data_IF_421885213148
#
_entry.id   IF_421885213148
#
_cell.length_a   1.000
_cell.length_b   1.000
_cell.length_c   1.000
_cell.angle_alpha   90.00
_cell.angle_beta   90.00
_cell.angle_gamma   90.00
#
_symmetry.space_group_name_H-M   'P 1'
#
loop_
_entity.id
_entity.type
_entity.pdbx_description
1 polymer ?
#
# COMPACT_ATOMS: atom_id res chain seq x y z
N UNK A 1 -6.62 38.85 30.45
CA UNK A 1 -5.00 38.42 28.97
C UNK A 1 -5.59 37.31 29.07
N UNK A 2 -6.12 36.99 27.64
CA UNK A 2 -6.52 35.74 27.21
C UNK A 2 -5.03 35.45 26.17
N UNK A 3 -4.20 34.52 27.21
CA UNK A 3 -2.86 34.04 26.34
C UNK A 3 -3.10 33.24 24.70
N UNK A 4 -2.98 33.95 23.84
CA UNK A 4 -3.23 33.25 22.45
C UNK A 4 -1.91 31.93 22.71
N UNK A 5 -2.38 31.10 22.52
CA UNK A 5 -1.63 29.73 22.60
C UNK A 5 -1.57 29.68 21.32
N UNK A 6 -0.37 30.41 20.45
CA UNK A 6 0.01 30.23 19.22
C UNK A 6 0.67 28.92 18.78
N UNK A 7 -0.65 28.10 18.20
CA UNK A 7 -0.25 26.64 17.61
C UNK A 7 1.39 26.65 17.30
N UNK A 8 2.30 25.70 18.32
CA UNK A 8 3.47 25.56 17.50
C UNK A 8 3.81 24.58 16.47
N UNK A 9 4.68 25.55 15.53
CA UNK A 9 4.55 24.73 14.23
C UNK A 9 5.23 22.57 14.71
N UNK A 10 4.91 21.98 14.10
CA UNK A 10 5.24 20.55 15.00
C UNK A 10 6.47 20.67 14.44
N UNK A 11 7.09 19.72 15.22
CA UNK A 11 8.76 19.46 14.59
C UNK A 11 8.85 19.02 13.24
N UNK A 12 9.66 18.42 12.46
CA UNK A 12 10.46 18.24 11.29
C UNK A 12 10.32 16.65 11.41
N UNK A 13 10.31 16.39 12.26
CA UNK A 13 10.11 14.68 12.30
C UNK A 13 8.55 14.25 12.42
N UNK A 14 7.86 15.13 13.22
CA UNK A 14 6.46 14.63 13.01
C UNK A 14 5.96 14.86 11.38
N UNK A 15 6.16 16.48 10.73
CA UNK A 15 5.79 16.21 9.54
C UNK A 15 6.10 15.29 8.70
N UNK A 16 7.05 14.97 8.41
CA UNK A 16 7.77 13.63 7.94
C UNK A 16 7.12 12.55 8.29
N UNK A 17 6.66 12.33 9.46
CA UNK A 17 5.48 11.23 9.67
C UNK A 17 4.30 11.01 9.41
N UNK A 18 3.80 11.96 9.49
CA UNK A 18 2.41 12.49 9.11
C UNK A 18 2.54 12.31 7.44
N UNK A 19 3.11 13.05 6.75
CA UNK A 19 3.16 12.68 5.48
C UNK A 19 3.25 11.01 5.37
N UNK A 20 4.16 10.33 5.64
CA UNK A 20 3.93 8.72 5.46
C UNK A 20 3.04 7.79 5.67
N UNK A 21 2.20 8.61 6.71
CA UNK A 21 0.66 8.08 6.60
C UNK A 21 0.80 6.57 7.72
N UNK A 22 2.29 6.84 8.50
CA UNK A 22 2.58 5.13 9.29
C UNK A 22 1.21 4.33 9.79
N UNK A 23 0.21 5.20 10.37
CA UNK A 23 -0.99 4.15 10.61
C UNK A 23 -1.28 3.33 9.24
N UNK A 24 -1.05 3.22 8.48
CA UNK A 24 -1.75 2.75 7.19
C UNK A 24 -0.37 1.37 6.76
N UNK A 25 0.40 1.19 7.28
CA UNK A 25 1.78 0.01 7.08
C UNK A 25 1.37 -1.11 7.54
N UNK A 26 0.23 -1.36 8.39
CA UNK A 26 -0.10 -2.52 8.27
C UNK A 26 -0.47 -3.20 7.05
N UNK A 27 -1.41 -2.64 6.47
CA UNK A 27 -1.59 -2.76 5.00
C UNK A 27 -0.22 -3.72 3.80
N UNK A 28 0.92 -3.00 4.19
CA UNK A 28 2.07 -3.29 3.43
C UNK A 28 2.90 -4.91 4.16
N UNK A 29 2.78 -4.36 5.52
CA UNK A 29 3.71 -5.25 6.56
C UNK A 29 3.41 -6.61 6.68
N UNK A 30 1.86 -6.97 6.95
CA UNK A 30 0.74 -8.31 6.77
C UNK A 30 1.12 -9.14 5.68
N UNK A 31 0.67 -8.49 4.82
CA UNK A 31 1.26 -9.43 3.16
C UNK A 31 2.57 -10.03 3.55
N UNK A 32 3.60 -8.92 3.68
CA UNK A 32 4.75 -9.17 3.71
C UNK A 32 5.08 -10.47 4.52
N UNK A 33 4.54 -10.42 5.57
CA UNK A 33 5.22 -11.50 6.71
C UNK A 33 4.45 -12.78 6.09
N UNK A 34 3.14 -12.71 5.97
CA UNK A 34 2.19 -13.86 5.53
C UNK A 34 3.46 -14.59 4.66
N UNK A 35 2.88 -13.85 3.41
CA UNK A 35 4.63 -14.74 2.10
C UNK A 35 6.00 -14.94 2.56
N UNK A 36 6.48 -14.27 3.95
CA UNK A 36 7.66 -14.96 4.54
C UNK A 36 7.32 -16.16 5.16
N UNK A 37 5.86 -16.26 5.80
CA UNK A 37 5.75 -17.40 6.78
C UNK A 37 5.53 -18.38 5.56
N UNK A 38 4.79 -18.21 4.33
CA UNK A 38 4.45 -19.52 3.68
C UNK A 38 5.58 -20.01 2.97
N UNK A 39 6.98 -19.60 2.88
CA UNK A 39 8.04 -19.53 2.04
C UNK A 39 8.65 -20.51 2.95
N UNK A 40 9.03 -19.75 3.86
CA UNK A 40 10.09 -20.59 5.50
C UNK A 40 8.62 -21.84 5.69
N UNK A 41 7.78 -21.89 5.35
CA UNK A 41 6.64 -22.97 5.55
C UNK A 41 7.17 -23.96 4.54
N UNK A 42 7.64 -23.69 3.31
CA UNK A 42 7.81 -24.79 2.29
C UNK A 42 9.60 -25.06 1.91
N UNK A 43 10.21 -24.02 2.31
CA UNK A 43 11.32 -24.33 2.22
C UNK A 43 12.55 -24.78 3.60
N UNK A 44 11.81 -25.03 4.57
CA UNK A 44 12.49 -24.84 6.00
C UNK A 44 13.51 -23.54 6.33
N UNK A 45 13.47 -22.67 5.64
CA UNK A 45 14.76 -21.84 5.35
C UNK A 45 14.36 -20.50 5.73
N UNK A 46 15.02 -19.60 6.46
CA UNK A 46 14.60 -18.41 6.85
C UNK A 46 15.52 -17.12 6.16
N UNK A 47 15.80 -16.99 5.01
CA UNK A 47 16.78 -15.79 5.07
C UNK A 47 16.88 -14.30 5.34
N UNK A 48 17.16 -14.10 6.53
CA UNK A 48 16.77 -12.96 7.20
C UNK A 48 16.95 -11.55 6.46
N UNK A 49 18.63 -11.36 5.95
CA UNK A 49 18.92 -10.46 4.96
C UNK A 49 17.95 -10.14 3.77
N UNK A 50 16.80 -11.11 3.42
CA UNK A 50 16.03 -11.20 2.21
C UNK A 50 15.01 -9.94 3.02
N UNK A 51 14.18 -10.87 3.98
CA UNK A 51 13.42 -10.41 4.72
C UNK A 51 13.37 -9.09 5.59
N UNK A 52 14.49 -8.60 5.96
CA UNK A 52 14.60 -7.46 6.28
C UNK A 52 14.59 -6.41 4.76
N UNK A 53 15.44 -6.48 3.82
CA UNK A 53 15.26 -6.02 2.68
C UNK A 53 13.53 -5.98 1.90
N UNK A 54 13.21 -6.58 1.91
CA UNK A 54 11.53 -6.85 1.69
C UNK A 54 10.94 -6.05 2.44
N UNK A 55 10.85 -6.41 3.49
CA UNK A 55 9.94 -5.64 4.43
C UNK A 55 10.05 -3.85 4.27
N UNK A 56 11.86 -3.59 4.72
CA UNK A 56 12.20 -1.96 4.13
C UNK A 56 11.66 -1.68 2.88
N UNK A 57 11.89 -2.54 1.64
CA UNK A 57 11.33 -1.75 0.60
C UNK A 57 9.70 -2.10 0.15
N UNK A 58 9.40 -2.79 0.60
CA UNK A 58 7.80 -2.49 0.02
C UNK A 58 7.00 -1.68 1.23
N UNK A 59 7.86 -1.68 2.49
CA UNK A 59 7.32 -0.40 3.49
C UNK A 59 7.69 1.24 2.74
N UNK A 60 8.92 1.25 2.09
CA UNK A 60 9.09 2.46 1.85
C UNK A 60 8.41 2.65 0.20
N UNK A 61 7.87 1.67 -0.41
CA UNK A 61 7.33 1.29 -1.53
C UNK A 61 6.14 1.65 -1.43
N UNK A 62 5.54 1.91 -0.18
CA UNK A 62 4.15 2.18 0.27
C UNK A 62 4.18 3.70 0.87
N UNK A 63 4.97 3.79 1.62
CA UNK A 63 5.67 5.29 2.45
C UNK A 63 5.14 6.46 1.09
N UNK A 64 6.35 5.89 -0.22
CA UNK A 64 6.10 6.62 -1.31
C UNK A 64 4.91 6.94 -1.78
N UNK A 65 4.20 5.65 -2.51
CA UNK A 65 2.85 5.87 -2.50
C UNK A 65 2.24 6.83 -2.06
N UNK A 66 2.01 6.90 -0.74
CA UNK A 66 1.11 7.56 -0.07
C UNK A 66 1.89 9.36 0.40
N UNK A 67 2.92 9.97 -0.10
CA UNK A 67 3.63 10.96 -0.03
C UNK A 67 3.43 11.53 -1.40
N UNK A 68 3.05 10.58 -3.02
CA UNK A 68 2.47 11.10 -3.92
C UNK A 68 1.42 10.83 -4.21
N UNK A 69 0.34 10.50 -3.69
CA UNK A 69 -0.82 10.13 -3.74
C UNK A 69 -0.93 11.64 -3.17
N UNK A 70 -1.03 12.39 -1.85
CA UNK A 70 -0.95 13.80 -1.15
C UNK A 70 -0.59 14.72 -2.07
N UNK A 71 0.87 14.56 -2.92
CA UNK A 71 1.35 15.51 -3.79
C UNK A 71 0.05 15.64 -5.02
N UNK A 72 -0.45 14.65 -5.58
CA UNK A 72 -0.87 14.48 -6.88
C UNK A 72 -2.48 14.98 -6.48
N UNK A 73 -3.25 14.73 -5.33
CA UNK A 73 -4.14 15.14 -5.61
C UNK A 73 -4.21 16.70 -4.72
N UNK A 74 -3.30 17.17 -4.09
CA UNK A 74 -3.06 18.91 -3.68
C UNK A 74 -2.99 19.40 -5.07
N UNK A 75 -2.07 18.82 -6.33
CA UNK A 75 -1.58 19.31 -7.41
C UNK A 75 -2.89 19.37 -8.13
N UNK A 76 -3.75 18.54 -8.32
CA UNK A 76 -4.95 18.46 -8.92
C UNK A 76 -6.11 19.14 -8.41
N UNK A 77 -6.44 19.50 -7.08
CA UNK A 77 -7.38 20.12 -6.10
C UNK A 77 -7.84 19.60 -5.56
N UNK A 78 -7.90 17.63 -5.60
CA UNK A 78 -9.12 17.07 -4.82
C UNK A 78 -8.68 17.52 -2.95
N UNK A 79 -7.36 17.36 -2.69
CA UNK A 79 -7.12 17.92 -1.51
C UNK A 79 -6.83 19.53 -0.96
N UNK A 80 -8.27 19.94 -0.76
CA UNK A 80 -8.28 21.64 -0.47
C UNK A 80 -8.72 21.71 1.01
N UNK A 81 -9.20 20.63 1.86
CA UNK A 81 -9.19 20.76 4.02
C UNK A 81 -7.84 19.99 4.29
N UNK A 82 -7.01 20.69 5.58
CA UNK A 82 -6.80 19.66 6.35
C UNK A 82 -6.86 18.45 7.02
N UNK A 83 -8.06 18.24 6.68
CA UNK A 83 -8.31 16.81 7.47
C UNK A 83 -8.35 15.52 5.88
N UNK A 84 -8.54 16.28 4.70
CA UNK A 84 -7.70 15.45 3.83
C UNK A 84 -6.19 14.66 3.48
N UNK A 85 -6.17 13.67 3.11
CA UNK A 85 -5.09 13.00 3.11
C UNK A 85 -4.02 12.84 4.37
N UNK A 86 -2.99 13.09 3.89
CA UNK A 86 -2.19 13.79 4.88
C UNK A 86 -2.38 15.19 6.13
N UNK A 87 -3.31 15.87 5.50
CA UNK A 87 -3.06 17.42 5.70
C UNK A 87 -1.92 18.21 5.67
N UNK A 88 -0.33 17.37 5.05
CA UNK A 88 0.69 18.10 5.19
C UNK A 88 0.72 19.07 4.52
N UNK A 89 0.26 19.15 2.80
CA UNK A 89 0.48 20.21 2.12
C UNK A 89 -0.58 21.18 2.18
N UNK A 90 -2.29 20.63 2.81
CA UNK A 90 -3.25 21.43 2.92
C UNK A 90 -2.78 22.37 3.73
N UNK A 91 -1.74 22.43 4.65
CA UNK A 91 -1.65 22.90 5.75
C UNK A 91 -0.44 23.52 5.71
N UNK A 92 0.27 23.53 4.32
CA UNK A 92 1.50 24.08 4.13
C UNK A 92 2.46 24.12 4.84
N UNK A 93 2.68 22.53 5.49
CA UNK A 93 3.62 22.32 6.76
C UNK A 93 4.85 22.05 5.39
N UNK A 94 4.66 21.44 4.61
CA UNK A 94 5.57 21.33 3.03
C UNK A 94 5.14 22.07 2.63
N UNK A 95 6.34 22.39 1.65
CA UNK A 95 6.04 22.43 -0.22
C UNK A 95 5.74 21.31 -1.06
N UNK A 96 5.24 21.39 -1.85
CA UNK A 96 4.59 20.37 -3.20
C UNK A 96 6.09 20.09 -3.99
N UNK A 97 7.39 20.77 -3.57
CA UNK A 97 8.95 20.37 -4.26
C UNK A 97 9.03 19.49 -3.07
N UNK A 98 9.04 20.02 -1.80
CA UNK A 98 9.64 19.00 -0.99
C UNK A 98 8.80 18.06 -0.47
N UNK A 99 7.78 17.50 -0.72
CA UNK A 99 6.91 16.47 -1.23
C UNK A 99 7.19 15.86 -2.23
N UNK A 100 7.34 15.73 -2.96
CA UNK A 100 7.72 15.17 -4.34
C UNK A 100 9.07 14.51 -4.50
N UNK A 101 10.51 15.63 -4.09
CA UNK A 101 11.69 14.94 -3.85
C UNK A 101 11.66 13.98 -2.54
N UNK A 102 10.62 14.80 -1.46
CA UNK A 102 10.32 13.15 -0.25
C UNK A 102 10.12 11.89 -0.69
N UNK A 103 9.09 11.90 -1.86
CA UNK A 103 8.72 10.62 -2.34
C UNK A 103 9.34 10.10 -3.19
N UNK A 104 10.53 10.83 -4.30
CA UNK A 104 11.37 9.94 -5.03
C UNK A 104 12.40 10.15 -4.13
N UNK A 105 13.12 10.36 -3.20
CA UNK A 105 14.04 9.65 -2.00
C UNK A 105 13.27 8.30 -1.57
N UNK A 106 12.26 8.29 -1.50
CA UNK A 106 11.50 7.18 -0.63
C UNK A 106 11.46 5.74 -1.72
N UNK A 107 11.42 6.09 -2.98
CA UNK A 107 11.26 5.52 -4.09
C UNK A 107 12.52 5.01 -4.18
N UNK A 108 13.60 5.49 -4.41
CA UNK A 108 14.85 5.36 -4.75
C UNK A 108 15.33 4.48 -3.64
N UNK A 109 15.03 4.59 -2.24
CA UNK A 109 15.67 3.82 -1.42
C UNK A 109 15.02 2.27 -1.13
N UNK A 110 13.58 2.46 -1.80
CA UNK A 110 12.55 0.76 -2.15
C UNK A 110 13.73 0.33 -3.42
N UNK A 111 13.97 1.06 -4.10
CA UNK A 111 14.46 0.53 -5.62
C UNK A 111 16.15 -0.37 -5.51
N UNK A 112 16.60 0.29 -4.24
CA UNK A 112 17.75 0.00 -3.71
C UNK A 112 17.98 -1.53 -3.34
N UNK A 113 16.64 -0.88 -1.92
CA UNK A 113 16.23 -2.75 -1.19
C UNK A 113 16.03 -3.79 -2.57
N UNK A 114 15.00 -3.45 -3.73
CA UNK A 114 15.17 -4.43 -4.49
C UNK A 114 15.96 -4.80 -5.35
N UNK A 115 16.70 -3.74 -6.00
CA UNK A 115 18.09 -4.22 -6.22
C UNK A 115 19.15 -5.30 -5.77
N UNK A 116 19.58 -4.75 -4.33
CA UNK A 116 20.36 -5.58 -3.60
C UNK A 116 19.46 -7.06 -3.13
N UNK A 117 18.16 -7.16 -3.49
CA UNK A 117 17.31 -8.44 -3.37
C UNK A 117 17.74 -9.11 -4.93
N UNK A 118 17.49 -8.59 -5.94
CA UNK A 118 17.96 -9.04 -7.37
C UNK A 118 19.41 -9.73 -7.63
N UNK A 119 20.45 -9.09 -6.54
CA UNK A 119 21.98 -9.20 -6.92
C UNK A 119 21.74 -10.67 -6.19
N UNK A 120 21.10 -10.42 -4.71
CA UNK A 120 21.14 -11.67 -4.05
C UNK A 120 20.65 -12.95 -4.68
N UNK A 121 19.68 -13.08 -5.27
CA UNK A 121 18.47 -14.21 -6.01
C UNK A 121 19.67 -14.71 -7.17
N UNK A 122 20.20 -13.65 -7.75
CA UNK A 122 21.30 -14.42 -8.73
C UNK A 122 20.07 -14.49 -10.51
N UNK A 123 20.62 -16.19 -10.56
CA UNK A 123 19.98 -16.59 -11.48
C UNK A 123 19.16 -17.39 -11.26
N UNK A 124 18.62 -17.70 -9.86
CA UNK A 124 17.28 -18.16 -9.24
C UNK A 124 16.26 -18.44 -9.99
N UNK A 125 15.40 -19.04 -10.27
CA UNK A 125 14.35 -19.62 -10.92
C UNK A 125 13.13 -19.04 -10.57
N UNK A 126 13.37 -17.91 -9.46
CA UNK A 126 12.61 -16.69 -8.95
C UNK A 126 12.70 -15.53 -9.16
N UNK A 127 13.97 -15.05 -9.89
CA UNK A 127 14.39 -13.65 -10.29
C UNK A 127 13.78 -13.27 -11.25
N UNK A 128 13.12 -14.03 -12.74
CA UNK A 128 12.19 -13.09 -13.08
C UNK A 128 10.82 -13.23 -12.82
N UNK A 129 10.29 -13.77 -12.16
CA UNK A 129 9.35 -13.21 -11.22
C UNK A 129 9.29 -11.59 -10.34
N UNK A 130 9.95 -11.89 -10.07
CA UNK A 130 10.68 -10.66 -8.97
C UNK A 130 10.94 -9.54 -9.72
N UNK A 131 11.15 -9.77 -10.51
CA UNK A 131 11.81 -8.57 -11.75
C UNK A 131 10.04 -7.94 -12.51
N UNK A 132 9.41 -9.05 -12.36
CA UNK A 132 7.91 -8.61 -12.92
C UNK A 132 7.09 -8.08 -12.23
N UNK A 133 7.34 -8.74 -10.68
CA UNK A 133 6.43 -8.17 -9.95
C UNK A 133 6.76 -6.65 -9.23
N UNK A 134 7.96 -5.96 -9.34
CA UNK A 134 8.65 -5.11 -9.33
C UNK A 134 8.17 -3.98 -10.73
N UNK A 135 8.13 -4.66 -11.78
CA UNK A 135 7.49 -3.68 -12.86
C UNK A 135 5.99 -3.23 -12.46
N UNK A 136 5.10 -4.39 -12.40
CA UNK A 136 3.94 -4.42 -12.56
C UNK A 136 4.05 -3.31 -11.09
N UNK A 137 4.72 -3.60 -9.94
CA UNK A 137 4.03 -2.91 -8.67
C UNK A 137 4.10 -1.07 -9.22
N UNK A 138 5.57 -1.32 -9.66
CA UNK A 138 5.79 0.25 -10.23
C UNK A 138 5.04 0.76 -10.93
N UNK A 139 4.76 0.02 -12.21
CA UNK A 139 3.80 1.16 -13.29
C UNK A 139 2.33 1.04 -12.39
N UNK A 140 1.90 -0.09 -11.64
CA UNK A 140 0.34 0.38 -10.28
C UNK A 140 0.90 1.63 -9.84
N UNK A 141 2.02 1.80 -9.17
CA UNK A 141 2.08 3.32 -8.18
C UNK A 141 1.99 4.51 -9.07
N UNK A 142 2.48 4.37 -10.37
CA UNK A 142 2.67 5.48 -11.03
C UNK A 142 0.94 5.40 -11.59
N UNK A 143 0.12 4.21 -12.07
CA UNK A 143 -0.51 4.40 -13.11
C UNK A 143 -2.08 5.04 -11.59
N UNK A 144 -1.56 4.24 -10.68
CA UNK A 144 -2.62 5.06 -9.36
C UNK A 144 -3.09 6.39 -9.11
N UNK A 145 -1.49 7.08 -8.91
CA UNK A 145 -1.80 8.21 -8.71
C UNK A 145 -2.00 9.67 -9.87
N UNK A 146 -1.90 8.82 -10.85
CA UNK A 146 -1.65 9.81 -12.45
C UNK A 146 -3.31 9.55 -12.90
N UNK A 147 -4.07 8.11 -12.68
CA UNK A 147 -4.93 7.97 -13.52
C UNK A 147 -5.99 6.66 -12.83
N UNK A 148 -5.52 5.35 -12.35
CA UNK A 148 -6.79 4.57 -11.98
C UNK A 148 -7.81 4.98 -10.62
N UNK A 149 -7.29 6.50 -9.84
CA UNK A 149 -7.86 6.69 -8.26
C UNK A 149 -8.99 7.12 -9.21
N UNK A 150 -9.29 7.39 -10.58
CA UNK A 150 -10.45 8.48 -10.85
C UNK A 150 -11.35 7.33 -11.66
N UNK A 151 -10.98 6.04 -11.80
CA UNK A 151 -11.60 5.00 -12.78
C UNK A 151 -12.36 4.08 -11.63
N UNK A 152 -12.22 4.33 -10.41
CA UNK A 152 -13.07 3.09 -9.42
C UNK A 152 -11.86 2.02 -10.02
N UNK A 153 -11.26 1.58 -9.71
CA UNK A 153 -10.52 0.92 -10.32
C UNK A 153 -8.99 0.39 -8.67
N UNK A 154 -9.31 1.38 -8.05
CA UNK A 154 -8.15 1.52 -6.79
C UNK A 154 -8.41 0.20 -6.05
N UNK A 155 -9.53 0.23 -5.57
CA UNK A 155 -9.87 -1.22 -4.84
C UNK A 155 -8.95 -2.10 -5.19
N UNK A 156 -9.38 -2.80 -6.68
CA UNK A 156 -9.07 -3.99 -7.21
C UNK A 156 -7.44 -3.89 -7.46
N UNK A 157 -6.67 -2.42 -7.89
CA UNK A 157 -5.62 -2.22 -7.85
C UNK A 157 -4.68 -2.90 -6.14
N UNK A 158 -5.14 -2.58 -5.16
CA UNK A 158 -4.99 -2.71 -3.77
C UNK A 158 -5.29 -4.04 -3.55
N UNK A 159 -5.57 -4.96 -4.00
CA UNK A 159 -6.43 -6.15 -3.94
C UNK A 159 -4.67 -6.84 -4.61
N UNK A 160 -4.36 -6.54 -5.85
CA UNK A 160 -3.89 -6.66 -6.85
C UNK A 160 -2.22 -6.86 -5.74
N UNK A 161 -1.87 -5.71 -5.84
CA UNK A 161 -0.84 -5.37 -5.36
C UNK A 161 0.06 -5.53 -3.98
N UNK A 162 -1.05 -4.89 -2.93
CA UNK A 162 -0.78 -4.97 -1.67
C UNK A 162 -1.51 -6.12 -1.25
N UNK A 163 -2.36 -6.94 -1.61
CA UNK A 163 -2.85 -8.30 -1.09
C UNK A 163 -1.70 -9.22 -1.62
N UNK A 164 -1.94 -9.56 -3.03
CA UNK A 164 -1.13 -10.58 -3.60
C UNK A 164 0.32 -10.29 -3.99
N UNK A 165 0.42 -9.09 -4.40
CA UNK A 165 2.01 -9.04 -5.14
C UNK A 165 2.97 -8.87 -3.80
N UNK A 166 2.76 -8.12 -3.05
CA UNK A 166 3.50 -8.07 -1.46
C UNK A 166 3.65 -9.63 -1.00
N UNK A 167 2.63 -10.38 -0.67
CA UNK A 167 2.87 -11.44 -0.68
C UNK A 167 3.55 -12.75 -1.38
N UNK A 168 3.22 -12.57 -2.42
CA UNK A 168 4.06 -13.27 -3.58
C UNK A 168 5.28 -12.86 -3.81
N UNK A 169 5.75 -11.82 -3.63
CA UNK A 169 6.91 -10.83 -3.55
C UNK A 169 7.75 -11.28 -2.07
N UNK A 170 7.55 -11.13 -1.02
CA UNK A 170 7.97 -12.01 0.11
C UNK A 170 8.16 -13.21 -0.04
N UNK A 171 7.44 -13.92 -0.49
CA UNK A 171 7.42 -15.89 -0.19
C UNK A 171 8.50 -15.70 -1.63
N UNK A 172 8.63 -15.24 -2.97
CA UNK A 172 9.93 -15.18 -3.86
C UNK A 172 11.16 -14.61 -3.01
N UNK A 173 11.15 -13.72 -2.78
CA UNK A 173 12.54 -12.84 -1.77
C UNK A 173 12.94 -13.78 -1.05
N UNK A 174 12.32 -15.24 -0.40
CA UNK A 174 12.93 -16.29 0.83
C UNK A 174 13.24 -17.10 -0.42
N UNK A 175 13.65 -16.78 -1.65
CA UNK A 175 14.39 -18.14 -2.23
C UNK A 175 13.18 -19.14 -2.46
N UNK A 176 11.83 -18.94 -2.23
CA UNK A 176 11.41 -20.31 -2.10
C UNK A 176 10.75 -21.10 -3.43
N UNK A 177 10.56 -22.40 -3.73
CA UNK A 177 10.39 -22.70 -5.27
C UNK A 177 9.22 -21.76 -6.25
N UNK A 178 9.38 -21.46 -7.55
CA UNK A 178 8.64 -21.09 -8.28
C UNK A 178 7.74 -22.03 -8.93
N UNK A 179 6.77 -22.62 -8.42
CA UNK A 179 5.59 -23.59 -9.00
C UNK A 179 4.36 -23.53 -8.97
N UNK A 180 4.07 -23.44 -10.18
CA UNK A 180 2.19 -23.09 -10.17
C UNK A 180 1.37 -23.68 -8.84
N UNK A 181 1.49 -24.47 -8.27
CA UNK A 181 1.11 -25.07 -7.39
C UNK A 181 1.25 -24.54 -5.95
N UNK A 182 2.84 -23.89 -6.05
CA UNK A 182 2.83 -22.96 -4.75
C UNK A 182 2.40 -21.35 -4.57
N UNK A 183 2.86 -21.05 -6.09
CA UNK A 183 1.69 -19.63 -5.96
C UNK A 183 0.22 -19.56 -6.32
N UNK A 184 -0.03 -20.45 -6.75
CA UNK A 184 -1.74 -20.92 -6.12
C UNK A 184 -1.96 -20.63 -4.33
N UNK A 185 -1.34 -21.51 -4.00
CA UNK A 185 -1.45 -21.54 -2.48
C UNK A 185 -0.83 -20.18 -1.87
N UNK A 186 -0.08 -19.33 -2.28
CA UNK A 186 -0.07 -18.07 -1.93
C UNK A 186 -0.92 -17.07 -2.36
N UNK A 187 -1.41 -17.35 -3.34
CA UNK A 187 -2.66 -16.61 -3.62
C UNK A 187 -4.19 -16.61 -2.95
N UNK A 188 -4.23 -17.62 -2.73
CA UNK A 188 -5.33 -18.72 -1.87
C UNK A 188 -5.45 -17.90 -0.37
N UNK A 189 -4.13 -18.47 0.09
CA UNK A 189 -3.97 -18.09 1.25
C UNK A 189 -3.64 -16.56 1.99
N UNK A 190 -3.60 -15.35 0.85
CA UNK A 190 -3.31 -14.39 0.66
C UNK A 190 -4.62 -13.82 0.77
N UNK A 191 -5.89 -14.35 0.51
CA UNK A 191 -7.21 -14.16 0.10
C UNK A 191 -8.23 -12.98 1.67
N UNK A 192 -8.07 -13.75 2.67
CA UNK A 192 -8.11 -12.98 3.62
C UNK A 192 -7.16 -11.87 3.97
N UNK A 193 -6.30 -11.45 4.03
CA UNK A 193 -5.44 -10.22 4.07
C UNK A 193 -5.28 -9.49 2.63
N UNK A 194 -5.85 -9.40 1.80
CA UNK A 194 -6.04 -8.88 0.62
C UNK A 194 -7.43 -8.20 0.46
N UNK A 195 -8.12 -8.78 1.47
CA UNK A 195 -9.82 -8.33 1.81
C UNK A 195 -9.59 -7.56 2.99
N UNK A 196 -8.87 -7.53 4.06
CA UNK A 196 -8.08 -6.20 5.08
C UNK A 196 -7.73 -5.53 4.95
N UNK A 197 -6.95 -5.38 3.90
CA UNK A 197 -6.27 -4.54 3.10
C UNK A 197 -7.48 -3.94 2.20
N UNK A 198 -7.82 -4.13 1.27
CA UNK A 198 -8.72 -3.75 0.72
C UNK A 198 -10.14 -3.01 1.50
N UNK A 199 -10.19 -3.29 3.16
CA UNK A 199 -11.29 -3.11 3.78
C UNK A 199 -10.80 -1.34 4.28
N UNK A 200 -9.16 -1.30 4.30
CA UNK A 200 -8.69 0.06 5.07
C UNK A 200 -8.87 0.92 3.55
N UNK A 201 -8.47 0.61 2.38
CA UNK A 201 -8.63 1.39 1.41
C UNK A 201 -10.08 2.06 1.19
N UNK A 202 -11.28 0.90 1.43
CA UNK A 202 -12.55 1.29 0.77
C UNK A 202 -13.11 1.57 2.07
N UNK A 203 -12.58 1.56 3.62
CA UNK A 203 -13.25 2.66 4.49
C UNK A 203 -12.80 3.69 4.64
N UNK A 204 -11.36 4.57 4.14
CA UNK A 204 -11.02 5.66 3.33
C UNK A 204 -11.55 6.35 2.31
N UNK A 205 -12.20 5.37 1.32
CA UNK A 205 -12.71 5.93 0.25
C UNK A 205 -14.55 6.19 0.56
N UNK A 206 -14.99 5.22 1.67
CA UNK A 206 -16.33 5.98 2.03
C UNK A 206 -16.56 7.06 3.18
N UNK A 207 -15.79 7.55 3.63
CA UNK A 207 -15.37 8.93 4.52
C UNK A 207 -14.95 9.68 3.77
N UNK A 208 -14.25 9.92 2.33
CA UNK A 208 -14.01 10.63 1.83
C UNK A 208 -15.19 10.85 0.17
N UNK A 209 -16.08 9.79 0.28
CA UNK A 209 -17.12 10.15 -0.78
C UNK A 209 -17.85 11.01 -1.30
N UNK A 210 -18.23 12.08 -0.62
CA UNK A 210 -18.88 13.37 -1.33
C UNK A 210 -17.61 14.37 -1.66
N UNK A 211 -16.65 14.30 -1.50
CA UNK A 211 -15.54 15.39 -1.51
C UNK A 211 -14.57 14.52 -3.24
N UNK A 212 -14.64 13.05 -3.23
CA UNK A 212 -13.97 12.84 -3.81
C UNK A 212 -14.93 12.82 -5.33
N UNK A 213 -16.53 12.78 -5.22
CA UNK A 213 -17.23 12.88 -5.98
C UNK A 213 -17.27 14.47 -6.60
N UNK A 214 -17.32 15.33 -5.90
CA UNK A 214 -16.82 16.42 -6.39
C UNK A 214 -16.04 17.21 -7.17
N UNK A 215 -14.77 16.41 -6.97
CA UNK A 215 -13.23 16.28 -7.51
C UNK A 215 -13.45 15.54 -8.46
N UNK A 216 -14.40 15.18 -9.33
CA UNK A 216 -14.68 14.01 -10.31
C UNK A 216 -13.62 12.89 -10.40
N UNK A 217 -13.38 12.11 -9.03
CA UNK A 217 -12.85 11.34 -8.81
C UNK A 217 -13.66 10.07 -8.53
N UNK A 218 -13.78 8.79 -8.93
CA UNK A 218 -14.65 8.04 -8.81
C UNK A 218 -14.05 6.77 -8.13
N UNK A 219 -15.08 5.99 -7.13
CA UNK A 219 -14.25 5.45 -6.31
C UNK A 219 -15.39 4.25 -6.14
N UNK A 220 -15.37 3.13 -5.68
CA UNK A 220 -16.25 1.84 -5.53
C UNK A 220 -17.64 2.38 -4.38
N UNK A 221 -16.69 2.84 -3.37
CA UNK A 221 -16.94 3.31 -2.20
C UNK A 221 -18.49 4.96 -2.85
N UNK A 222 -17.51 5.14 -4.13
CA UNK A 222 -19.13 6.73 -4.37
C UNK A 222 -19.61 6.68 -5.66
N UNK A 223 -19.38 5.18 -6.39
CA UNK A 223 -20.56 4.83 -7.46
C UNK A 223 -21.82 3.64 -6.79
N UNK A 224 -21.52 2.86 -5.66
CA UNK A 224 -22.42 2.65 -5.05
C UNK A 224 -23.40 3.05 -4.00
N UNK A 225 -24.85 2.97 -3.60
CA UNK A 225 -25.23 3.26 -2.76
C UNK A 225 -25.06 3.37 -1.64
N UNK A 226 -24.66 4.70 -0.54
CA UNK A 226 -24.07 4.44 0.52
C UNK A 226 -24.62 2.90 1.34
N UNK A 227 -25.59 2.49 1.33
CA UNK A 227 -25.96 1.01 2.21
C UNK A 227 -24.99 -0.13 1.77
N UNK A 228 -24.71 0.01 0.24
CA UNK A 228 -23.96 -1.11 -0.31
C UNK A 228 -22.79 -1.02 -0.24
N UNK A 229 -21.86 0.48 -0.02
CA UNK A 229 -20.66 0.36 0.11
C UNK A 229 -20.48 0.25 1.91
N UNK A 230 -21.20 0.59 2.83
CA UNK A 230 -21.37 -0.24 3.77
C UNK A 230 -21.29 -1.71 3.78
N UNK A 231 -22.05 -2.31 3.05
CA UNK A 231 -22.33 -3.76 3.15
C UNK A 231 -21.40 -4.35 2.65
N UNK A 232 -20.49 -3.76 1.59
CA UNK A 232 -18.96 -4.10 1.11
C UNK A 232 -17.96 -3.92 1.78
N UNK A 233 -18.10 -3.07 2.58
CA UNK A 233 -17.06 -2.87 3.68
C UNK A 233 -17.24 -4.04 4.98
N UNK A 234 -18.12 -4.19 5.29
CA UNK A 234 -18.45 -5.46 6.26
C UNK A 234 -18.57 -6.56 5.78
N UNK A 235 -18.58 -6.54 4.12
CA UNK A 235 -18.33 -7.82 3.25
C UNK A 235 -16.68 -8.30 3.55
N UNK A 236 -15.76 -7.12 3.55
CA UNK A 236 -14.36 -7.50 3.07
C UNK A 236 -13.43 -7.31 5.14
N UNK A 237 -14.11 -7.23 5.79
CA UNK A 237 -14.31 -7.44 7.23
C UNK A 237 -14.14 -8.30 7.54
N UNK A 238 -15.44 -9.37 7.55
CA UNK A 238 -15.89 -10.54 8.19
C UNK A 238 -15.23 -11.39 6.97
N UNK A 239 -15.00 -11.28 5.85
CA UNK A 239 -14.81 -12.36 4.89
C UNK A 239 -13.46 -13.14 5.38
N UNK A 240 -12.26 -12.61 5.94
CA UNK A 240 -11.43 -13.78 6.41
C UNK A 240 -11.95 -14.86 7.41
N UNK A 241 -13.29 -14.58 8.46
CA UNK A 241 -13.89 -15.41 9.59
C UNK A 241 -14.72 -16.21 8.73
N UNK A 242 -15.38 -15.84 7.43
CA UNK A 242 -16.62 -16.99 6.64
C UNK A 242 -15.18 -17.44 6.14
N UNK A 243 -14.03 -17.42 5.49
CA UNK A 243 -13.24 -18.20 5.07
C UNK A 243 -12.24 -19.48 6.08
N UNK A 244 -12.54 -18.81 7.75
CA UNK A 244 -12.03 -19.76 8.32
C UNK A 244 -13.27 -20.91 9.54
N UNK A 245 -14.71 -20.01 9.09
CA UNK A 245 -15.63 -21.05 9.31
C UNK A 245 -15.80 -22.21 8.27
N UNK A 246 -15.86 -21.72 7.26
CA UNK A 246 -15.63 -22.81 6.12
C UNK A 246 -14.73 -24.01 6.13
N UNK A 247 -13.39 -23.74 6.83
CA UNK A 247 -11.72 -24.56 6.99
C UNK A 247 -12.06 -25.42 8.31
N UNK A 248 -12.84 -25.29 9.10
CA UNK A 248 -13.35 -26.21 10.40
C UNK A 248 -14.59 -27.10 10.12
#
# INVERSE_FOLDING_TARGET
MTTQIVPQKPTSFRIYWQALRVYSFPASIVPILLGTVLAVQQSHRFYLLSFLLTLLGGVLAHAAANVYNDYYDYKNHVDVRPEHGSGVLTQRLLSAKQMFEFGTLLSAASLACGFLLLLMLGSSSSTGGIVGLVVVGALAALLYSMVLKRYALGDLLIVLTFGFGFSLGAYLTQMAPLKLASVERVLLLSLPVASLVDAILHANNLRDRLDDRQAGVYTLANLLPLAWGKALLMGLLFFPLFLWWLAC
#
